data_IF_718670298255
#
_entry.id   IF_718670298255
#
_cell.length_a   1.000
_cell.length_b   1.000
_cell.length_c   1.000
_cell.angle_alpha   90.00
_cell.angle_beta   90.00
_cell.angle_gamma   90.00
#
_symmetry.space_group_name_H-M   'P 1'
#
loop_
_entity.id
_entity.type
_entity.pdbx_description
1 polymer ?
#
# COMPACT_ATOMS: atom_id res chain seq x y z
N UNK A 1 -5.15 14.23 0.18
CA UNK A 1 -4.46 13.20 1.50
C UNK A 1 -4.78 12.04 1.20
N UNK A 2 -4.20 11.07 1.97
CA UNK A 2 -4.70 9.61 2.13
C UNK A 2 -5.91 9.18 1.44
N UNK A 3 -7.07 9.84 1.97
CA UNK A 3 -8.38 9.50 1.75
C UNK A 3 -8.94 10.17 0.30
N UNK A 4 -8.20 11.12 0.35
CA UNK A 4 -8.12 11.67 -1.28
C UNK A 4 -7.63 10.88 -2.06
N UNK A 5 -6.82 10.73 -1.72
CA UNK A 5 -5.92 9.54 -2.86
C UNK A 5 -7.15 8.04 -2.96
N UNK A 6 -7.21 7.31 -1.91
CA UNK A 6 -8.46 6.35 -1.93
C UNK A 6 -9.64 6.60 -2.88
N UNK A 7 -10.00 7.93 -2.56
CA UNK A 7 -11.58 8.43 -3.26
C UNK A 7 -10.93 8.38 -5.02
N UNK A 8 -9.95 9.09 -5.08
CA UNK A 8 -9.58 9.19 -6.61
C UNK A 8 -9.20 7.76 -7.41
N UNK A 9 -8.61 7.06 -6.70
CA UNK A 9 -8.50 5.29 -7.07
C UNK A 9 -9.71 4.91 -7.07
N UNK A 10 -10.69 4.61 -6.48
CA UNK A 10 -12.10 4.06 -6.28
C UNK A 10 -13.02 4.77 -7.78
N UNK A 11 -12.25 5.87 -7.85
CA UNK A 11 -13.36 6.86 -9.25
C UNK A 11 -14.31 7.11 -8.36
N UNK A 12 -14.60 7.22 -7.19
CA UNK A 12 -15.47 8.43 -6.74
C UNK A 12 -15.63 9.88 -6.19
N UNK A 13 -14.54 10.27 -7.12
CA UNK A 13 -13.96 11.68 -7.00
C UNK A 13 -13.57 12.15 -8.54
N UNK A 14 -13.27 13.03 -9.02
CA UNK A 14 -12.49 13.32 -10.77
C UNK A 14 -10.85 12.60 -10.03
N UNK A 15 -10.31 12.18 -11.00
CA UNK A 15 -8.68 12.67 -11.44
C UNK A 15 -8.07 12.51 -12.61
N UNK A 16 -7.52 13.21 -12.84
CA UNK A 16 -6.39 12.99 -14.23
C UNK A 16 -5.86 11.72 -14.59
N UNK A 17 -5.39 10.97 -12.97
CA UNK A 17 -5.22 9.87 -13.65
C UNK A 17 -6.14 8.68 -13.84
N UNK A 18 -7.42 8.88 -13.03
CA UNK A 18 -8.39 8.05 -13.51
C UNK A 18 -9.04 8.74 -14.39
N UNK A 19 -9.01 8.98 -15.54
CA UNK A 19 -10.06 10.06 -16.11
C UNK A 19 -11.69 9.17 -16.35
N UNK A 20 -11.70 8.00 -16.21
CA UNK A 20 -13.16 7.19 -16.72
C UNK A 20 -13.72 6.70 -15.00
N UNK A 21 -13.23 6.96 -14.07
CA UNK A 21 -13.67 6.98 -12.86
C UNK A 21 -13.85 5.37 -12.60
N UNK A 22 -13.26 4.74 -12.63
CA UNK A 22 -13.47 3.43 -12.63
C UNK A 22 -12.87 3.16 -11.35
N UNK A 23 -12.93 1.57 -10.39
CA UNK A 23 -12.94 1.76 -9.20
C UNK A 23 -11.41 0.72 -9.59
N UNK A 24 -9.74 1.20 -9.56
CA UNK A 24 -8.49 0.88 -9.67
C UNK A 24 -8.32 -0.37 -8.84
N UNK A 25 -8.51 -0.11 -7.50
CA UNK A 25 -8.42 -1.00 -6.83
C UNK A 25 -9.20 -2.52 -7.35
N UNK A 26 -10.11 -2.80 -7.81
CA UNK A 26 -11.22 -3.54 -7.73
C UNK A 26 -10.70 -4.25 -9.02
N UNK A 27 -10.10 -3.62 -10.31
CA UNK A 27 -9.84 -4.05 -11.15
C UNK A 27 -8.31 -4.34 -11.40
N UNK A 28 -7.46 -4.07 -10.14
CA UNK A 28 -6.30 -4.95 -10.08
C UNK A 28 -6.52 -5.51 -9.04
N UNK A 29 -7.44 -6.02 -8.23
CA UNK A 29 -7.65 -7.12 -7.28
C UNK A 29 -7.35 -6.38 -5.80
N UNK A 30 -6.99 -5.24 -5.66
CA UNK A 30 -6.82 -4.61 -4.10
C UNK A 30 -7.69 -4.76 -3.04
N UNK A 31 -8.68 -5.93 -2.73
CA UNK A 31 -10.07 -6.32 -2.32
C UNK A 31 -10.17 -5.28 -0.99
N UNK A 32 -9.08 -5.09 -0.42
CA UNK A 32 -9.19 -4.08 1.20
C UNK A 32 -9.45 -3.00 1.11
N UNK A 33 -9.23 -2.39 0.21
CA UNK A 33 -9.29 -1.13 -0.46
C UNK A 33 -10.60 -0.87 -1.48
N UNK A 34 -11.32 -1.48 -1.92
CA UNK A 34 -12.80 -1.56 -2.88
C UNK A 34 -13.29 -0.58 -1.85
N UNK A 35 -13.94 0.11 -3.38
CA UNK A 35 -15.17 0.72 -3.07
C UNK A 35 -16.21 -0.07 -2.42
N UNK A 36 -17.21 0.46 -1.39
CA UNK A 36 -18.38 -0.09 -1.12
C UNK A 36 -19.35 0.71 -1.63
N UNK A 37 -20.33 -0.52 -2.49
CA UNK A 37 -21.67 0.27 -3.17
C UNK A 37 -22.52 0.26 -2.49
N UNK A 38 -23.36 1.43 -2.01
CA UNK A 38 -24.96 1.04 -1.26
C UNK A 38 -25.92 0.52 -2.84
N UNK A 39 -27.17 0.58 -2.32
CA UNK A 39 -28.52 0.43 -2.93
C UNK A 39 -28.82 1.37 -3.81
N UNK A 40 -28.08 2.36 -4.19
CA UNK A 40 -28.38 3.55 -5.05
C UNK A 40 -27.72 3.30 -6.01
N UNK A 41 -26.08 2.87 -5.87
CA UNK A 41 -25.21 2.41 -7.02
C UNK A 41 -23.85 3.50 -6.73
N UNK A 42 -24.18 4.48 -5.70
CA UNK A 42 -23.19 5.31 -5.53
C UNK A 42 -21.88 4.56 -4.26
N UNK A 43 -20.86 4.73 -4.86
CA UNK A 43 -18.99 4.05 -3.78
C UNK A 43 -19.47 4.97 -2.75
N UNK A 44 -18.46 4.73 -1.93
CA UNK A 44 -17.75 5.35 -0.76
C UNK A 44 -16.67 4.18 0.33
N UNK A 45 -16.71 5.03 1.09
CA UNK A 45 -15.01 4.33 1.98
C UNK A 45 -14.04 4.55 1.81
N UNK A 46 -13.31 4.75 2.71
CA UNK A 46 -11.90 5.13 2.72
C UNK A 46 -10.82 4.05 3.67
N UNK A 47 -11.89 3.06 4.14
CA UNK A 47 -10.64 1.78 4.23
C UNK A 47 -9.94 1.10 3.51
N UNK A 48 -8.54 0.80 3.55
CA UNK A 48 -7.50 0.78 2.89
C UNK A 48 -6.18 0.53 3.57
N UNK A 49 -6.15 -0.27 4.71
CA UNK A 49 -5.17 -0.69 5.75
C UNK A 49 -3.74 -1.18 5.00
N UNK A 50 -3.75 -1.67 3.78
CA UNK A 50 -2.37 -1.68 3.01
C UNK A 50 -1.68 -0.38 2.88
N UNK A 51 -2.13 0.40 2.98
CA UNK A 51 -1.61 2.10 2.34
C UNK A 51 -0.76 2.57 3.67
N UNK A 52 -1.76 1.91 4.79
CA UNK A 52 -1.04 2.51 6.07
C UNK A 52 0.03 1.23 6.84
N UNK A 53 0.08 0.19 6.05
CA UNK A 53 1.47 -0.60 6.32
C UNK A 53 2.28 -0.61 5.21
N UNK A 54 2.52 0.53 4.35
CA UNK A 54 3.54 1.10 3.36
C UNK A 54 4.77 0.94 3.73
N UNK A 55 4.90 2.08 4.92
CA UNK A 55 5.96 2.14 5.69
C UNK A 55 6.82 0.96 6.53
N UNK A 56 6.14 -0.14 6.40
CA UNK A 56 6.83 -1.70 7.06
C UNK A 56 7.56 -2.19 5.65
N UNK A 57 7.75 -2.08 4.70
CA UNK A 57 8.64 -2.28 3.52
C UNK A 57 10.00 -1.87 4.17
N UNK A 58 10.53 -0.29 4.42
CA UNK A 58 11.31 0.34 4.40
C UNK A 58 11.56 -0.02 6.16
N UNK A 59 10.76 -0.26 6.66
CA UNK A 59 11.49 0.48 8.17
C UNK A 59 11.34 -0.91 9.10
N UNK A 60 12.20 -1.65 9.67
CA UNK A 60 12.08 -2.25 10.89
C UNK A 60 10.90 -2.31 12.07
N UNK A 61 11.30 -0.73 12.28
CA UNK A 61 10.57 -0.34 13.53
C UNK A 61 9.61 0.61 12.71
N UNK A 62 8.64 1.42 13.60
CA UNK A 62 7.94 2.21 13.11
C UNK A 62 8.79 3.86 13.33
N UNK A 63 8.64 5.01 12.07
CA UNK A 63 9.71 5.49 11.89
C UNK A 63 9.26 7.10 12.61
N UNK A 64 8.17 7.21 13.09
CA UNK A 64 7.61 7.99 13.36
C UNK A 64 7.19 8.12 14.70
N UNK A 65 7.44 9.37 15.54
CA UNK A 65 7.15 9.59 16.79
C UNK A 65 6.08 9.17 17.05
N UNK A 66 5.50 8.66 18.30
CA UNK A 66 4.31 8.27 18.78
C UNK A 66 3.76 9.81 19.15
N UNK A 67 2.38 9.83 18.12
CA UNK A 67 1.76 11.08 18.86
C UNK A 67 1.09 10.95 20.25
N UNK A 68 1.04 12.12 20.76
CA UNK A 68 0.00 11.88 22.17
C UNK A 68 -1.02 12.26 22.32
N UNK A 69 -1.49 10.45 22.85
CA UNK A 69 -2.84 10.23 22.10
C UNK A 69 -3.37 9.26 21.14
N UNK A 70 -2.27 9.64 20.01
CA UNK A 70 -2.08 8.47 18.74
C UNK A 70 -2.41 6.85 19.49
N UNK A 71 -3.30 6.13 19.08
CA UNK A 71 -3.02 4.98 19.40
C UNK A 71 -1.79 4.75 18.95
N UNK A 72 -0.64 3.72 20.27
CA UNK A 72 1.00 3.45 19.63
C UNK A 72 0.48 2.52 18.71
N UNK A 73 1.34 3.01 17.16
CA UNK A 73 1.30 2.04 16.00
C UNK A 73 2.46 1.47 16.69
N UNK A 74 2.63 0.06 17.81
CA UNK A 74 3.13 -1.27 18.39
C UNK A 74 3.74 -2.32 17.41
N UNK A 75 3.87 -1.87 16.08
CA UNK A 75 4.06 -2.63 14.77
C UNK A 75 5.64 -3.17 14.80
N UNK A 76 5.94 -4.15 14.49
CA UNK A 76 6.96 -4.20 13.77
C UNK A 76 7.05 -4.05 12.65
N UNK A 77 7.73 -3.65 11.64
CA UNK A 77 7.71 -3.53 10.19
C UNK A 77 8.62 -5.12 9.69
N UNK A 78 8.58 -4.69 8.41
CA UNK A 78 8.97 -6.01 7.33
C UNK A 78 10.47 -6.15 7.11
N UNK A 79 11.20 -4.66 6.95
CA UNK A 79 12.84 -4.58 6.81
C UNK A 79 13.56 -4.98 7.43
N UNK A 80 14.38 -6.22 6.60
CA UNK A 80 15.59 -6.67 7.60
C UNK A 80 16.26 -5.97 8.32
N UNK A 81 16.50 -4.26 7.95
CA UNK A 81 17.66 -3.33 8.71
C UNK A 81 16.20 -2.36 9.24
N UNK A 82 16.98 -1.77 10.49
CA UNK A 82 16.59 -0.58 11.10
C UNK A 82 15.83 0.12 10.01
N UNK A 83 16.47 0.94 9.22
CA UNK A 83 16.16 2.37 8.39
C UNK A 83 15.98 1.60 6.39
N UNK A 84 16.05 0.67 6.10
CA UNK A 84 16.21 0.09 5.43
C UNK A 84 15.85 -1.29 4.60
N UNK A 85 15.40 -1.60 3.78
CA UNK A 85 15.25 -3.51 3.18
C UNK A 85 16.62 -3.49 2.95
N UNK A 86 17.11 -5.22 2.67
CA UNK A 86 18.13 -5.72 2.51
C UNK A 86 18.40 -5.46 0.81
N UNK A 87 19.78 -5.96 0.43
CA UNK A 87 19.44 -6.29 -1.04
C UNK A 87 19.05 -6.96 -1.34
N UNK A 88 18.56 -8.72 -0.83
CA UNK A 88 17.58 -9.12 -1.42
C UNK A 88 15.96 -8.99 -1.05
N UNK A 89 15.34 -7.95 -0.44
CA UNK A 89 14.73 -7.43 -0.34
C UNK A 89 14.07 -6.16 -1.48
N UNK A 90 15.53 -5.76 -1.51
CA UNK A 90 15.21 -4.37 -2.53
C UNK A 90 15.63 -5.55 -4.18
N UNK A 91 15.57 -6.53 -4.31
CA UNK A 91 15.35 -7.33 -5.23
C UNK A 91 14.33 -8.05 -5.99
N UNK A 92 13.41 -8.26 -4.74
CA UNK A 92 12.03 -8.73 -4.71
C UNK A 92 11.30 -7.44 -5.17
N UNK A 93 11.73 -6.38 -4.25
CA UNK A 93 10.80 -4.73 -4.83
C UNK A 93 11.24 -4.49 -6.64
N UNK A 94 12.83 -5.05 -6.76
CA UNK A 94 12.75 -4.23 -8.17
C UNK A 94 11.67 -5.25 -9.05
N UNK A 95 10.82 -5.90 -9.02
CA UNK A 95 9.90 -6.62 -9.84
C UNK A 95 8.65 -5.45 -9.84
N UNK A 96 8.74 -4.40 -8.87
CA UNK A 96 7.58 -3.34 -8.85
C UNK A 96 8.00 -1.99 -9.32
N UNK A 97 9.08 -1.84 -9.96
CA UNK A 97 9.91 -0.81 -10.22
C UNK A 97 11.21 -0.32 -9.27
N UNK A 98 11.42 -0.53 -8.17
CA UNK A 98 12.70 -0.11 -7.29
C UNK A 98 14.07 -0.78 -7.71
N UNK A 99 14.91 0.09 -7.88
CA UNK A 99 16.02 0.14 -8.01
C UNK A 99 17.08 0.52 -7.27
N UNK A 100 16.94 1.46 -5.98
CA UNK A 100 17.06 2.22 -4.96
C UNK A 100 15.61 2.37 -3.90
N UNK A 101 16.39 2.45 -2.84
CA UNK A 101 15.37 2.47 -1.66
C UNK A 101 14.19 4.29 -2.05
N UNK A 102 14.83 5.10 -2.37
CA UNK A 102 14.22 6.14 -2.69
C UNK A 102 13.22 5.61 -4.28
N UNK A 103 13.40 5.24 -5.03
CA UNK A 103 12.65 5.15 -5.72
C UNK A 103 10.90 4.71 -5.71
N UNK A 104 10.32 5.79 -6.86
CA UNK A 104 8.95 5.80 -6.97
C UNK A 104 8.13 4.98 -7.88
N UNK A 105 7.62 3.85 -6.96
CA UNK A 105 6.46 3.18 -7.76
C UNK A 105 5.23 3.63 -8.11
N UNK A 106 5.33 3.42 -9.38
CA UNK A 106 3.43 3.91 -9.85
C UNK A 106 2.43 2.91 -10.72
N UNK A 107 1.37 3.53 -11.17
CA UNK A 107 0.72 2.68 -12.30
C UNK A 107 0.19 1.66 -11.92
N UNK A 108 0.54 0.72 -13.21
CA UNK A 108 -0.27 -0.87 -12.40
C UNK A 108 1.05 -1.62 -11.26
N UNK A 109 1.91 -1.21 -11.78
CA UNK A 109 2.74 -1.91 -10.44
C UNK A 109 2.99 -1.52 -8.67
N UNK A 110 2.62 -0.13 -8.80
CA UNK A 110 2.03 0.66 -7.69
C UNK A 110 0.56 -0.49 -6.93
N UNK A 111 -0.48 -0.61 -7.76
CA UNK A 111 -1.28 -1.44 -7.34
C UNK A 111 -1.26 -3.22 -7.57
N UNK A 112 0.10 -3.76 -7.92
CA UNK A 112 0.43 -5.15 -7.84
C UNK A 112 1.16 -4.98 -6.56
N UNK A 113 1.68 -4.17 -6.23
CA UNK A 113 2.33 -4.15 -5.19
C UNK A 113 1.61 -4.14 -3.57
N UNK A 114 0.43 -3.38 -3.59
CA UNK A 114 -0.49 -3.52 -2.94
C UNK A 114 -1.19 -4.31 -3.00
N UNK A 115 -1.94 -5.06 -3.52
CA UNK A 115 -2.02 -6.59 -3.56
C UNK A 115 -1.49 -7.47 -3.00
N UNK A 116 -0.07 -7.49 -3.43
CA UNK A 116 0.99 -8.40 -3.11
C UNK A 116 1.04 -8.40 -1.52
N UNK A 117 1.14 -6.72 -1.09
CA UNK A 117 1.47 -6.71 0.76
C UNK A 117 0.00 -7.47 1.20
N UNK A 118 -1.09 -7.62 0.69
CA UNK A 118 -2.20 -8.21 1.41
C UNK A 118 -2.23 -9.39 1.22
N UNK A 119 -1.29 -10.44 0.61
CA UNK A 119 -1.10 -11.78 0.54
C UNK A 119 0.03 -12.03 2.11
N UNK A 120 -0.41 -13.10 2.87
CA UNK A 120 0.37 -13.30 3.68
C UNK A 120 1.37 -14.24 3.82
N UNK A 121 1.77 -14.60 2.48
CA UNK A 121 2.64 -15.80 1.76
C UNK A 121 4.01 -14.88 0.98
N UNK A 122 3.28 -13.75 0.09
CA UNK A 122 4.20 -12.53 0.03
C UNK A 122 5.18 -11.69 1.01
N UNK A 123 4.14 -11.78 2.22
CA UNK A 123 4.63 -10.71 3.54
C UNK A 123 5.73 -12.06 4.22
N UNK A 124 5.39 -13.14 4.00
CA UNK A 124 6.78 -14.14 5.02
C UNK A 124 7.63 -13.90 4.13
N UNK A 125 7.64 -14.29 2.53
CA UNK A 125 8.80 -14.43 2.12
C UNK A 125 9.39 -12.87 2.05
N UNK A 126 8.82 -11.72 1.81
CA UNK A 126 9.27 -10.51 1.86
C UNK A 126 10.44 -10.63 3.36
N UNK A 127 10.12 -11.06 4.45
CA UNK A 127 10.31 -10.99 6.22
C UNK A 127 11.85 -11.68 5.93
N UNK A 128 11.37 -13.63 5.29
CA UNK A 128 12.78 -14.38 5.38
C UNK A 128 13.54 -14.76 4.78
N UNK A 129 13.22 -14.37 3.40
CA UNK A 129 13.85 -14.20 2.05
C UNK A 129 13.94 -15.57 1.38
N UNK A 130 13.08 -16.63 0.93
CA UNK A 130 13.36 -18.10 0.48
C UNK A 130 13.26 -18.16 -0.86
#
# INVERSE_FOLDING_TARGET
TRDQFVWQAQGVIPSLANPQGRDLFADHGVEPCQAVTDSSGRRYGTFCPVLDDLWKLRFWEYPFKPMEGAAQHPGQGWAERAGSPSERQLLLLSNYGFRYVGDICHGEDMFRLLKDMCDPAWVDNYRKGY
#
